data_IF_969582356752
#
_entry.id   IF_969582356752
#
_cell.length_a   1.000
_cell.length_b   1.000
_cell.length_c   1.000
_cell.angle_alpha   90.00
_cell.angle_beta   90.00
_cell.angle_gamma   90.00
#
_symmetry.space_group_name_H-M   'P 1'
#
loop_
_entity.id
_entity.type
_entity.pdbx_description
1 polymer ?
#
# COMPACT_ATOMS: atom_id res chain seq x y z
N UNK A 1 6.46 -61.20 -36.31
CA UNK A 1 7.26 -59.50 -36.37
C UNK A 1 7.18 -58.81 -38.01
N UNK A 2 5.71 -57.54 -37.21
CA UNK A 2 5.04 -56.50 -38.51
C UNK A 2 5.42 -55.33 -37.14
N UNK A 3 6.06 -54.29 -37.38
CA UNK A 3 6.36 -53.17 -36.91
C UNK A 3 6.03 -52.00 -36.43
N UNK A 4 5.53 -51.63 -35.06
CA UNK A 4 4.78 -50.55 -34.71
C UNK A 4 4.90 -49.43 -35.60
N UNK A 5 3.21 -49.18 -35.76
CA UNK A 5 2.89 -47.62 -36.03
C UNK A 5 2.79 -46.71 -35.10
N UNK A 6 3.28 -45.95 -34.54
CA UNK A 6 2.89 -45.06 -33.77
C UNK A 6 2.60 -43.82 -34.70
N UNK A 7 1.74 -43.31 -34.39
CA UNK A 7 1.40 -41.79 -35.35
C UNK A 7 1.41 -41.04 -33.95
N UNK A 8 2.06 -40.46 -34.20
CA UNK A 8 2.99 -39.19 -33.37
C UNK A 8 1.78 -38.03 -33.25
N UNK A 9 0.66 -37.74 -32.04
CA UNK A 9 -0.03 -36.53 -32.32
C UNK A 9 0.25 -35.18 -32.12
N UNK A 10 -0.41 -34.32 -32.75
CA UNK A 10 0.38 -33.09 -33.09
C UNK A 10 0.09 -32.41 -31.69
N UNK A 11 1.34 -32.01 -30.67
CA UNK A 11 1.26 -31.26 -29.46
C UNK A 11 1.00 -29.88 -29.33
N UNK A 12 -0.42 -29.78 -29.46
CA UNK A 12 -1.11 -28.70 -29.34
C UNK A 12 -0.20 -28.23 -27.69
N UNK A 13 0.58 -27.19 -28.55
CA UNK A 13 1.73 -26.22 -27.73
C UNK A 13 -0.16 -25.54 -26.97
N UNK A 14 -0.67 -25.67 -26.04
CA UNK A 14 -0.95 -24.90 -24.98
C UNK A 14 -0.05 -24.02 -24.53
N UNK A 15 -0.03 -22.86 -24.95
CA UNK A 15 0.26 -21.28 -24.14
C UNK A 15 -0.15 -21.28 -22.62
N UNK A 16 0.03 -22.16 -21.75
CA UNK A 16 -0.15 -21.98 -20.43
C UNK A 16 0.77 -20.87 -20.01
N UNK A 17 -0.32 -19.29 -20.50
CA UNK A 17 0.11 -18.34 -19.85
C UNK A 17 0.79 -18.34 -18.55
N UNK A 18 1.62 -18.56 -18.15
CA UNK A 18 1.88 -18.21 -16.37
C UNK A 18 1.95 -17.42 -15.65
N UNK A 19 0.72 -17.87 -14.89
CA UNK A 19 -0.62 -17.31 -14.09
C UNK A 19 0.25 -17.51 -12.80
N UNK A 20 1.95 -17.09 -12.87
CA UNK A 20 2.42 -16.96 -11.50
C UNK A 20 2.72 -15.12 -11.11
N UNK A 21 1.76 -14.36 -11.75
CA UNK A 21 1.19 -13.27 -11.40
C UNK A 21 -0.08 -13.24 -10.13
N UNK A 22 -0.19 -14.46 -9.97
CA UNK A 22 -0.82 -14.36 -8.66
C UNK A 22 -0.32 -14.00 -7.27
N UNK A 23 -0.39 -12.65 -7.16
CA UNK A 23 -0.03 -12.48 -6.03
C UNK A 23 -1.05 -12.99 -5.11
N UNK A 24 -0.99 -13.40 -3.93
CA UNK A 24 -2.14 -13.93 -3.33
C UNK A 24 -3.03 -12.60 -2.38
N UNK A 25 -3.96 -13.01 -2.51
CA UNK A 25 -4.77 -11.22 -1.38
C UNK A 25 -3.81 -11.36 -0.05
N UNK A 26 -2.70 -10.62 -0.05
CA UNK A 26 -1.70 -10.44 1.08
C UNK A 26 -1.95 -8.84 1.10
N UNK A 27 -2.73 -8.20 1.67
CA UNK A 27 -2.37 -6.39 2.27
C UNK A 27 -1.32 -6.12 1.80
N UNK A 28 -1.80 -5.39 0.38
CA UNK A 28 -0.87 -4.09 0.09
C UNK A 28 0.47 -4.70 -0.84
N UNK A 29 0.54 -4.18 -2.04
CA UNK A 29 1.49 -4.23 -2.78
C UNK A 29 2.65 -3.50 -2.27
N UNK A 30 3.96 -3.74 -2.14
CA UNK A 30 5.15 -2.79 -1.95
C UNK A 30 5.06 -1.47 -1.29
N UNK A 31 4.89 -0.68 -2.54
CA UNK A 31 4.48 0.58 -3.26
C UNK A 31 3.51 1.15 -1.99
N UNK A 32 2.48 0.69 -1.90
CA UNK A 32 1.21 0.87 -1.41
C UNK A 32 1.53 0.72 0.45
N UNK A 33 2.20 -0.56 0.90
CA UNK A 33 2.38 -0.51 2.22
C UNK A 33 3.83 0.92 2.75
N UNK A 34 5.02 1.10 1.47
CA UNK A 34 5.53 2.33 1.73
C UNK A 34 4.98 3.65 2.19
N UNK A 35 3.99 4.16 1.36
CA UNK A 35 2.87 5.16 1.61
C UNK A 35 2.25 5.09 2.49
N UNK A 36 1.66 3.91 3.18
CA UNK A 36 1.13 3.61 4.52
C UNK A 36 1.77 4.02 5.54
N UNK A 37 2.60 2.90 5.58
CA UNK A 37 3.85 2.89 6.89
C UNK A 37 3.92 4.69 6.78
N UNK A 38 4.54 5.17 5.70
CA UNK A 38 4.96 6.76 5.41
C UNK A 38 4.05 7.66 6.20
N UNK A 39 2.77 7.58 5.87
CA UNK A 39 1.63 8.14 6.29
C UNK A 39 1.10 7.94 8.05
N UNK A 40 1.43 6.87 8.61
CA UNK A 40 1.38 6.90 10.13
C UNK A 40 2.35 7.16 10.72
N UNK A 41 3.84 7.13 10.34
CA UNK A 41 4.80 7.82 11.00
C UNK A 41 4.89 9.20 11.13
N UNK A 42 4.29 9.90 9.95
CA UNK A 42 3.79 11.59 9.98
C UNK A 42 2.80 11.85 10.72
N UNK A 43 1.90 10.91 11.06
CA UNK A 43 0.43 10.95 11.74
C UNK A 43 0.76 11.22 13.61
N UNK A 44 2.17 9.89 14.01
CA UNK A 44 2.47 9.89 15.40
C UNK A 44 3.26 11.25 15.34
N UNK A 45 4.06 11.54 14.18
CA UNK A 45 4.87 12.81 14.71
C UNK A 45 4.00 14.20 14.74
N UNK A 46 2.59 13.99 14.15
CA UNK A 46 1.64 15.56 14.14
C UNK A 46 1.56 15.37 15.87
N UNK A 47 1.02 14.19 16.48
CA UNK A 47 0.44 14.07 17.77
C UNK A 47 1.89 14.28 18.68
N UNK A 48 3.06 13.96 18.29
CA UNK A 48 4.16 14.34 18.82
C UNK A 48 4.56 15.91 19.12
N UNK A 49 4.40 16.11 18.02
CA UNK A 49 4.70 17.35 17.82
C UNK A 49 3.33 18.55 18.64
N UNK A 50 2.15 18.20 18.57
CA UNK A 50 0.90 18.81 18.95
C UNK A 50 1.00 18.58 20.64
N UNK A 51 1.50 17.88 21.11
CA UNK A 51 1.92 17.48 22.48
C UNK A 51 3.13 18.58 22.95
N UNK A 52 3.78 19.59 22.22
CA UNK A 52 5.21 20.52 22.78
C UNK A 52 4.64 21.45 23.12
N UNK A 53 5.38 21.90 24.04
CA UNK A 53 4.50 23.17 24.73
C UNK A 53 5.24 24.88 23.65
N UNK A 54 6.25 24.82 22.94
CA UNK A 54 6.90 25.55 22.09
C UNK A 54 6.63 24.62 20.54
N UNK A 55 5.91 25.16 20.05
CA UNK A 55 5.69 24.65 18.57
C UNK A 55 6.20 25.45 17.82
N UNK A 56 6.70 25.41 16.75
CA UNK A 56 7.37 26.11 15.54
C UNK A 56 6.30 26.41 14.42
N UNK A 57 5.38 27.55 13.97
CA UNK A 57 4.43 27.32 13.29
C UNK A 57 5.22 27.16 11.56
N UNK A 58 6.27 27.22 11.42
CA UNK A 58 6.65 26.75 10.13
C UNK A 58 6.87 25.08 10.37
N UNK A 59 7.42 24.56 11.01
CA UNK A 59 7.48 22.79 11.39
C UNK A 59 6.03 22.35 11.50
N UNK A 60 5.10 22.90 11.92
CA UNK A 60 3.45 22.63 12.04
C UNK A 60 3.18 22.66 10.46
N UNK A 61 3.06 23.81 9.46
CA UNK A 61 2.99 23.44 8.19
C UNK A 61 3.44 22.82 6.88
N UNK A 62 4.80 22.62 7.51
CA UNK A 62 5.53 21.73 6.80
C UNK A 62 4.98 20.50 6.95
N UNK A 63 4.95 19.79 8.25
CA UNK A 63 4.53 18.73 8.54
C UNK A 63 2.56 18.46 8.04
N UNK A 64 1.90 19.86 8.38
CA UNK A 64 1.12 19.03 7.24
C UNK A 64 0.81 18.88 5.95
N UNK A 65 2.07 19.71 5.03
CA UNK A 65 2.02 19.61 3.52
C UNK A 65 2.86 18.46 3.25
N UNK A 66 3.18 17.97 3.92
CA UNK A 66 4.35 16.01 4.31
C UNK A 66 2.67 15.68 4.34
N UNK A 67 1.86 15.38 5.29
CA UNK A 67 0.67 14.45 5.40
C UNK A 67 -0.02 14.66 4.06
N UNK A 68 -0.21 15.60 3.56
CA UNK A 68 -1.41 15.80 2.63
C UNK A 68 -0.63 14.97 1.54
N UNK A 69 0.50 15.52 1.09
CA UNK A 69 0.98 14.79 -0.09
C UNK A 69 1.24 13.38 -0.16
N UNK A 70 1.68 12.85 1.37
CA UNK A 70 1.77 11.52 1.33
C UNK A 70 0.29 10.96 1.15
N UNK A 71 -0.68 11.63 1.75
CA UNK A 71 -2.16 10.78 1.31
C UNK A 71 -2.75 10.78 -0.09
N UNK A 72 -1.98 12.11 -1.00
CA UNK A 72 -2.25 11.60 -2.25
C UNK A 72 -1.51 10.67 -3.42
N UNK A 73 -0.13 10.19 -2.50
CA UNK A 73 0.50 9.17 -3.02
C UNK A 73 -0.51 8.22 -2.99
N UNK A 74 -0.74 7.67 -1.09
CA UNK A 74 -1.23 6.65 -0.87
C UNK A 74 -3.38 6.41 -2.22
N UNK A 75 -3.70 7.36 -2.40
CA UNK A 75 -4.85 7.89 -3.22
C UNK A 75 -4.45 7.54 -4.69
N UNK A 76 -3.37 7.68 -5.22
CA UNK A 76 -2.90 7.34 -6.34
C UNK A 76 -2.64 5.98 -6.73
N UNK A 77 -1.90 5.25 -5.51
CA UNK A 77 -1.86 3.79 -5.26
C UNK A 77 -3.27 3.21 -5.07
N UNK A 78 -4.29 3.67 -4.66
CA UNK A 78 -5.46 3.12 -4.49
C UNK A 78 -5.58 2.38 -3.07
N UNK A 79 -5.00 3.17 -2.28
CA UNK A 79 -5.30 2.93 -0.59
C UNK A 79 -5.56 3.92 0.10
N UNK A 80 -6.65 4.82 -0.27
CA UNK A 80 -6.85 6.27 -0.22
C UNK A 80 -7.90 5.64 1.47
N UNK A 81 -8.58 4.64 1.48
CA UNK A 81 -9.39 4.44 2.50
C UNK A 81 -8.79 3.97 3.61
N UNK A 82 -7.49 3.31 3.47
CA UNK A 82 -6.89 2.48 4.61
C UNK A 82 -5.93 3.84 5.29
N UNK A 83 -5.85 5.00 4.15
CA UNK A 83 -5.12 6.13 4.33
C UNK A 83 -5.77 7.25 5.23
N UNK A 84 -6.93 7.40 4.93
CA UNK A 84 -7.87 8.36 5.81
C UNK A 84 -8.57 7.46 7.55
N UNK A 85 -8.59 6.10 7.25
CA UNK A 85 -8.64 5.41 8.61
C UNK A 85 -7.21 5.70 9.34
N UNK A 86 -6.13 5.87 8.76
CA UNK A 86 -4.55 5.93 9.09
C UNK A 86 -4.83 7.66 9.93
N UNK A 87 -5.40 8.48 9.49
CA UNK A 87 -5.40 10.03 9.74
C UNK A 87 -6.73 9.96 10.63
N UNK A 88 -7.78 9.72 10.64
CA UNK A 88 -8.98 9.14 11.42
C UNK A 88 -8.55 8.55 12.52
N UNK A 89 -7.65 7.99 13.09
CA UNK A 89 -7.60 6.87 14.57
C UNK A 89 -7.45 7.98 15.39
N UNK A 90 -6.07 8.79 15.03
CA UNK A 90 -5.81 9.89 15.56
C UNK A 90 -6.56 10.74 16.64
N UNK A 91 -7.72 10.52 15.94
CA UNK A 91 -8.90 12.09 16.36
C UNK A 91 -9.79 10.64 17.53
N UNK A 92 -9.81 9.72 17.44
CA UNK A 92 -10.41 8.93 18.85
C UNK A 92 -9.89 8.76 20.05
N UNK A 93 -8.57 8.92 20.51
CA UNK A 93 -8.38 8.85 21.50
C UNK A 93 -8.74 10.65 22.59
N UNK A 94 -9.37 10.12 22.59
CA UNK A 94 -10.21 11.58 23.54
C UNK A 94 -11.66 11.96 23.91
N UNK A 95 -12.14 10.33 24.05
CA UNK A 95 -13.26 10.19 24.28
C UNK A 95 -13.46 9.19 25.29
N UNK A 96 -14.16 9.90 26.65
CA UNK A 96 -14.94 9.26 27.85
C UNK A 96 -13.71 8.21 28.38
#
# INVERSE_FOLDING_TARGET
MTASDQLEQPQQIEETLDETLYDPPGEFTPMQDHFLRRLRDLAHKREEFMGQENQDPLEHKLLARTIYATLMDCVGEGVGDQAHAILGDGQVIGRS
#
